data_IF_077006538475
#
_entry.id   IF_077006538475
#
_cell.length_a   1.000
_cell.length_b   1.000
_cell.length_c   1.000
_cell.angle_alpha   90.00
_cell.angle_beta   90.00
_cell.angle_gamma   90.00
#
_symmetry.space_group_name_H-M   'P 1'
#
loop_
_entity.id
_entity.type
_entity.pdbx_description
1 polymer ?
#
# COMPACT_ATOMS: atom_id res chain seq x y z
N UNK A 1 12.81 -5.72 11.08
CA UNK A 1 11.53 -6.75 10.95
C UNK A 1 10.35 -6.19 11.68
N UNK A 2 10.90 -6.65 13.22
CA UNK A 2 9.60 -6.23 13.89
C UNK A 2 8.92 -5.49 14.41
N UNK A 3 8.77 -4.21 13.63
CA UNK A 3 8.05 -2.98 13.96
C UNK A 3 6.78 -2.89 12.45
N UNK A 4 6.89 -3.46 11.90
CA UNK A 4 5.98 -4.04 10.61
C UNK A 4 4.91 -4.75 10.96
N UNK A 5 5.08 -5.99 11.88
CA UNK A 5 4.14 -6.92 12.11
C UNK A 5 2.72 -6.43 13.37
N UNK A 6 3.48 -5.30 13.73
CA UNK A 6 1.52 -4.06 14.47
C UNK A 6 0.77 -3.41 13.34
N UNK A 7 1.24 -3.14 12.45
CA UNK A 7 0.85 -2.00 11.76
C UNK A 7 -0.87 -2.51 11.12
N UNK A 8 -1.03 -3.95 11.46
CA UNK A 8 -1.98 -4.99 10.63
C UNK A 8 -3.21 -4.03 11.35
N UNK A 9 -3.67 -3.36 11.93
CA UNK A 9 -4.80 -2.75 12.18
C UNK A 9 -5.04 -1.00 12.28
N UNK A 10 -3.77 0.09 11.46
CA UNK A 10 -3.77 1.09 11.65
C UNK A 10 -4.44 1.22 9.85
N UNK A 11 -5.69 2.42 10.25
CA UNK A 11 -6.38 3.03 9.01
C UNK A 11 -5.15 4.26 8.99
N UNK A 12 -5.18 4.57 7.63
CA UNK A 12 -4.55 5.30 7.22
C UNK A 12 -5.20 6.65 6.49
N UNK A 13 -5.19 7.53 6.00
CA UNK A 13 -5.60 8.81 5.37
C UNK A 13 -4.79 8.76 4.25
N UNK A 14 -4.92 9.26 2.97
CA UNK A 14 -4.36 10.08 2.31
C UNK A 14 -2.92 10.95 2.65
N UNK A 15 -2.82 11.55 3.85
CA UNK A 15 -1.76 12.46 4.20
C UNK A 15 -0.95 11.52 4.93
N UNK A 16 -1.27 10.10 5.21
CA UNK A 16 -0.57 9.51 6.26
C UNK A 16 0.12 9.04 5.12
N UNK A 17 -0.34 8.56 4.31
CA UNK A 17 0.26 7.84 3.04
C UNK A 17 1.37 8.56 2.39
N UNK A 18 1.18 9.80 1.94
CA UNK A 18 2.02 10.96 1.41
C UNK A 18 2.89 11.28 2.43
N UNK A 19 2.77 11.17 3.34
CA UNK A 19 4.22 11.16 4.74
C UNK A 19 5.29 9.81 4.44
N UNK A 20 4.45 8.47 4.48
CA UNK A 20 5.17 7.32 4.66
C UNK A 20 5.84 7.23 2.96
N UNK A 21 5.89 7.65 2.05
CA UNK A 21 5.53 6.89 0.69
C UNK A 21 7.03 8.10 0.33
N UNK A 22 6.89 9.58 0.48
CA UNK A 22 8.02 10.42 0.09
C UNK A 22 7.49 10.65 -1.48
N UNK A 23 5.99 10.10 -1.63
CA UNK A 23 5.65 10.83 -3.35
C UNK A 23 5.81 12.04 -3.43
N UNK A 24 5.66 12.70 -4.43
CA UNK A 24 5.33 14.17 -5.11
C UNK A 24 3.71 14.18 -4.93
N UNK A 25 3.71 15.08 -3.94
CA UNK A 25 2.22 15.29 -3.65
C UNK A 25 1.56 15.58 -4.93
N UNK A 26 1.27 15.80 -6.19
CA UNK A 26 0.44 15.46 -7.31
C UNK A 26 0.07 14.05 -8.01
N UNK A 27 1.13 13.36 -7.92
CA UNK A 27 1.36 11.82 -7.94
C UNK A 27 0.75 11.37 -6.48
N UNK A 28 0.27 11.45 -5.50
CA UNK A 28 -0.32 10.84 -4.24
C UNK A 28 -1.70 10.01 -5.10
N UNK A 29 -2.51 10.82 -5.32
CA UNK A 29 -3.67 10.79 -6.22
C UNK A 29 -3.67 9.42 -7.22
N UNK A 30 -2.99 9.80 -7.75
CA UNK A 30 -2.66 8.60 -8.85
C UNK A 30 -2.07 7.37 -8.41
N UNK A 31 -1.11 7.23 -7.23
CA UNK A 31 -0.67 6.25 -6.79
C UNK A 31 -1.67 5.24 -6.20
N UNK A 32 -2.00 6.20 -5.37
CA UNK A 32 -3.52 5.70 -4.11
C UNK A 32 -4.37 5.29 -5.23
N UNK A 33 -4.93 5.66 -6.13
CA UNK A 33 -6.05 5.11 -7.04
C UNK A 33 -5.13 4.05 -7.72
N UNK A 34 -4.51 3.16 -7.98
CA UNK A 34 -3.30 2.55 -8.81
C UNK A 34 -3.38 1.08 -7.87
N UNK A 35 -3.01 1.86 -6.11
CA UNK A 35 -3.24 0.63 -5.27
C UNK A 35 -4.58 0.28 -4.91
N UNK A 36 -5.68 0.95 -5.01
CA UNK A 36 -7.22 0.31 -4.87
C UNK A 36 -7.23 -0.23 -6.30
N UNK A 37 -7.11 -0.12 -7.40
CA UNK A 37 -7.04 -0.72 -8.77
C UNK A 37 -6.87 -1.89 -8.60
N UNK A 38 -5.82 -2.25 -7.97
CA UNK A 38 -4.62 -3.34 -7.71
C UNK A 38 -4.95 -3.93 -6.60
N UNK A 39 -6.51 -4.02 -5.52
CA UNK A 39 -6.12 -4.65 -4.75
C UNK A 39 -6.01 -4.44 -3.19
N UNK A 40 -4.47 -3.72 -3.34
CA UNK A 40 -3.41 -3.13 -2.30
C UNK A 40 -4.02 -2.67 -1.47
N UNK A 41 -4.79 -1.49 -1.69
CA UNK A 41 -5.52 -1.20 -0.10
C UNK A 41 -6.83 -0.83 -0.46
N UNK A 42 -7.41 -1.25 1.03
CA UNK A 42 -8.98 -1.47 0.59
C UNK A 42 -9.50 0.23 1.24
N UNK A 43 -10.86 0.37 0.72
CA UNK A 43 -11.11 1.71 1.40
C UNK A 43 -12.29 1.01 2.53
N UNK A 44 -12.04 1.76 3.92
CA UNK A 44 -12.61 1.15 5.12
C UNK A 44 -13.38 2.84 5.66
N UNK A 45 -13.22 4.04 5.04
CA UNK A 45 -14.74 4.34 5.14
C UNK A 45 -13.99 5.64 4.66
N UNK A 46 -15.59 6.11 3.53
CA UNK A 46 -15.62 7.09 2.62
C UNK A 46 -16.91 8.09 3.33
N UNK A 47 -15.65 9.45 4.17
CA UNK A 47 -16.28 10.83 4.58
C UNK A 47 -17.05 11.88 3.28
N UNK A 48 -17.99 12.18 2.98
CA UNK A 48 -18.22 13.30 2.50
C UNK A 48 -17.46 14.55 3.01
N UNK A 49 -16.86 15.18 2.09
CA UNK A 49 -16.10 16.41 2.41
C UNK A 49 -14.93 16.34 3.94
N UNK A 50 -14.69 14.95 4.01
CA UNK A 50 -13.62 14.66 5.08
C UNK A 50 -12.58 13.57 4.11
N UNK A 51 -11.01 13.40 4.93
CA UNK A 51 -10.66 11.95 4.52
C UNK A 51 -11.13 11.05 4.68
N UNK A 52 -10.54 10.24 3.29
CA UNK A 52 -10.78 8.98 3.03
C UNK A 52 -10.00 7.97 3.96
N UNK A 53 -10.49 6.75 4.40
CA UNK A 53 -9.54 5.73 5.07
C UNK A 53 -8.90 4.88 4.84
N UNK A 54 -8.07 4.71 4.84
CA UNK A 54 -7.57 3.54 4.01
C UNK A 54 -6.94 2.43 4.88
N UNK A 55 -6.88 0.66 3.98
CA UNK A 55 -6.24 -0.26 4.85
C UNK A 55 -5.41 -1.02 4.06
N UNK A 56 -4.10 -1.75 4.26
CA UNK A 56 -3.66 -3.24 3.81
C UNK A 56 -4.33 -3.83 3.22
N UNK A 57 -4.67 -4.41 2.59
CA UNK A 57 -5.81 -5.64 2.32
C UNK A 57 -4.46 -7.11 2.90
N UNK A 58 -5.26 -7.68 3.58
CA UNK A 58 -4.71 -8.26 4.54
C UNK A 58 -4.59 -9.68 3.86
N UNK A 59 -5.26 -9.98 2.76
CA UNK A 59 -5.07 -10.94 1.94
C UNK A 59 -4.52 -10.85 0.72
N UNK A 60 -3.41 -9.58 0.88
CA UNK A 60 -2.28 -9.72 -0.50
C UNK A 60 -1.29 -10.75 -0.03
N UNK A 61 -0.47 -11.41 -0.13
CA UNK A 61 0.62 -11.78 -0.34
C UNK A 61 1.83 -10.91 -1.22
N UNK A 62 1.90 -9.66 -0.39
CA UNK A 62 3.34 -9.36 -0.97
C UNK A 62 4.43 -9.86 -1.32
N UNK A 63 4.67 -10.92 -2.02
CA UNK A 63 5.84 -11.79 -2.75
C UNK A 63 7.05 -10.66 -2.63
N UNK A 64 7.68 -10.46 -1.44
CA UNK A 64 9.25 -9.53 -1.82
C UNK A 64 9.45 -9.49 -2.91
N UNK A 65 10.03 -8.52 -4.29
CA UNK A 65 10.87 -8.71 -5.36
C UNK A 65 12.00 -9.42 -5.13
N UNK A 66 12.80 -9.78 -4.07
CA UNK A 66 13.96 -10.71 -3.55
C UNK A 66 13.60 -12.11 -4.24
N UNK A 67 12.68 -12.41 -4.32
CA UNK A 67 12.03 -13.74 -4.33
C UNK A 67 11.93 -14.04 -6.52
N UNK A 68 11.63 -12.81 -6.77
CA UNK A 68 11.51 -12.82 -8.38
C UNK A 68 12.97 -12.99 -9.18
N UNK A 69 14.05 -12.75 -8.62
CA UNK A 69 15.20 -12.68 -9.43
C UNK A 69 15.64 -14.26 -9.22
N UNK A 70 16.03 -14.88 -8.53
CA UNK A 70 16.31 -16.39 -7.98
C UNK A 70 15.99 -17.62 -8.90
N UNK A 71 14.17 -17.24 -9.41
CA UNK A 71 13.29 -17.80 -10.97
C UNK A 71 14.45 -17.46 -11.97
N UNK A 72 14.99 -16.69 -12.29
CA UNK A 72 15.52 -16.24 -13.70
C UNK A 72 16.85 -16.72 -13.96
N UNK A 73 17.64 -16.74 -12.47
CA UNK A 73 18.93 -17.24 -12.66
C UNK A 73 19.11 -18.68 -12.32
N UNK A 74 17.80 -19.47 -12.06
CA UNK A 74 18.04 -21.11 -12.38
C UNK A 74 17.85 -21.62 -13.60
N UNK A 75 17.53 -20.58 -14.89
CA UNK A 75 17.52 -21.09 -16.09
C UNK A 75 18.74 -21.16 -16.95
N UNK A 76 19.94 -21.32 -16.18
CA UNK A 76 21.12 -21.77 -17.31
C UNK A 76 21.96 -22.61 -16.98
#
# INVERSE_FOLDING_TARGET
>A
LNKIRNMNKEMFSRRDIARFTAWPGYKIRDNIRYLEEACILEIVKKCKGKETLYRLNSEIKLTEPEELEERRSSTT
#
